data_IF_737652667004
#
_entry.id   IF_737652667004
#
_cell.length_a   1.000
_cell.length_b   1.000
_cell.length_c   1.000
_cell.angle_alpha   90.00
_cell.angle_beta   90.00
_cell.angle_gamma   90.00
#
_symmetry.space_group_name_H-M   'P 1'
#
loop_
_entity.id
_entity.type
_entity.pdbx_description
1 polymer ?
#
# COMPACT_ATOMS: atom_id res chain seq x y z
N UNK A 1 -22.31 -22.17 -27.28
CA UNK A 1 -21.25 -21.12 -27.25
C UNK A 1 -21.43 -20.39 -26.41
N UNK A 2 -21.65 -20.12 -25.37
CA UNK A 2 -22.10 -18.69 -24.54
C UNK A 2 -21.24 -18.39 -23.31
N UNK A 3 -19.76 -19.15 -23.28
CA UNK A 3 -18.86 -19.31 -22.55
C UNK A 3 -18.46 -17.83 -22.84
N UNK A 4 -18.11 -17.06 -24.13
CA UNK A 4 -17.01 -16.10 -24.16
C UNK A 4 -17.04 -14.65 -23.67
N UNK A 5 -18.71 -14.29 -23.76
CA UNK A 5 -18.91 -13.07 -23.09
C UNK A 5 -18.30 -12.88 -21.92
N UNK A 6 -18.87 -13.59 -20.20
CA UNK A 6 -18.28 -13.60 -19.39
C UNK A 6 -16.99 -13.58 -19.29
N UNK A 7 -16.19 -14.53 -19.75
CA UNK A 7 -14.88 -14.52 -19.62
C UNK A 7 -13.67 -12.92 -19.98
N UNK A 8 -14.51 -12.73 -20.92
CA UNK A 8 -14.12 -11.09 -21.91
C UNK A 8 -14.16 -10.02 -21.20
N UNK A 9 -15.40 -10.08 -20.26
CA UNK A 9 -15.98 -8.90 -19.51
C UNK A 9 -14.91 -9.12 -17.93
N UNK A 10 -14.51 -9.92 -17.97
CA UNK A 10 -13.45 -10.43 -16.51
C UNK A 10 -11.93 -9.94 -16.62
N UNK A 11 -11.68 -10.45 -18.09
CA UNK A 11 -10.29 -9.93 -18.47
C UNK A 11 -10.14 -8.44 -18.92
N UNK A 12 -11.23 -7.86 -19.77
CA UNK A 12 -11.51 -6.32 -19.76
C UNK A 12 -11.43 -5.80 -18.01
N UNK A 13 -12.06 -6.21 -17.35
CA UNK A 13 -11.79 -5.33 -15.83
C UNK A 13 -10.52 -5.79 -15.22
N UNK A 14 -9.92 -7.51 -15.31
CA UNK A 14 -8.45 -7.32 -14.82
C UNK A 14 -7.82 -6.54 -15.34
N UNK A 15 -7.53 -6.14 -16.57
CA UNK A 15 -7.02 -5.45 -17.27
C UNK A 15 -6.93 -3.96 -16.82
N UNK A 16 -8.59 -3.35 -16.71
CA UNK A 16 -8.36 -1.88 -15.58
C UNK A 16 -7.53 -1.65 -14.27
N UNK A 17 -8.09 -3.26 -13.64
CA UNK A 17 -7.93 -3.20 -12.37
C UNK A 17 -6.34 -3.29 -12.24
N UNK A 18 -5.51 -3.31 -13.31
CA UNK A 18 -3.92 -3.80 -12.83
C UNK A 18 -3.43 -2.52 -12.76
N UNK A 19 -3.80 -1.56 -13.37
CA UNK A 19 -2.80 0.06 -13.40
C UNK A 19 -3.96 1.05 -12.92
N UNK A 20 -4.42 0.92 -11.74
CA UNK A 20 -5.38 2.03 -10.61
C UNK A 20 -4.31 3.54 -11.18
N UNK A 21 -3.09 3.17 -11.01
CA UNK A 21 -2.30 4.12 -10.34
C UNK A 21 -2.13 5.47 -11.91
N UNK A 22 -2.51 4.75 -12.97
CA UNK A 22 -2.42 6.07 -14.05
C UNK A 22 -4.17 6.63 -14.10
N UNK A 23 -4.91 6.02 -13.84
CA UNK A 23 -6.44 6.88 -13.45
C UNK A 23 -6.09 7.77 -12.08
N UNK A 24 -4.93 7.37 -10.82
CA UNK A 24 -4.94 8.28 -10.04
C UNK A 24 -4.25 9.42 -10.58
N UNK A 25 -2.98 9.42 -11.72
CA UNK A 25 -2.28 10.48 -12.31
C UNK A 25 -3.41 11.49 -12.80
N UNK A 26 -4.74 10.81 -13.71
CA UNK A 26 -5.63 11.94 -14.33
C UNK A 26 -6.42 12.36 -13.49
N UNK A 27 -7.08 11.49 -12.24
CA UNK A 27 -7.94 12.45 -11.30
C UNK A 27 -7.14 13.35 -10.19
N UNK A 28 -5.87 13.03 -10.12
CA UNK A 28 -4.48 14.25 -9.28
C UNK A 28 -5.28 15.51 -9.54
N UNK A 29 -5.06 16.31 -10.89
CA UNK A 29 -5.71 17.66 -11.18
C UNK A 29 -7.09 18.14 -10.40
N UNK A 30 -8.19 17.18 -9.83
CA UNK A 30 -9.43 17.26 -9.66
C UNK A 30 -9.32 17.34 -7.72
N UNK A 31 -8.72 16.50 -7.40
CA UNK A 31 -8.82 16.21 -5.99
C UNK A 31 -7.54 16.75 -5.39
N UNK A 32 -7.53 18.33 -5.24
CA UNK A 32 -6.36 18.97 -4.65
C UNK A 32 -6.76 19.55 -3.08
N UNK A 33 -6.19 19.10 -1.60
CA UNK A 33 -6.14 19.51 -0.39
C UNK A 33 -5.04 20.56 -0.24
N UNK A 34 -5.38 21.82 -0.12
CA UNK A 34 -4.75 22.91 -0.30
C UNK A 34 -3.42 22.63 0.98
N UNK A 35 -3.65 22.24 1.54
CA UNK A 35 -2.73 22.16 2.72
C UNK A 35 -2.15 20.64 2.58
N UNK A 36 -2.08 19.88 2.30
CA UNK A 36 -1.24 18.36 2.15
C UNK A 36 -1.23 17.85 0.77
N UNK A 37 -0.31 17.47 0.69
CA UNK A 37 -0.24 16.71 -0.77
C UNK A 37 -0.47 14.95 -0.43
N UNK A 38 -0.01 14.43 0.99
CA UNK A 38 -0.51 13.36 1.34
C UNK A 38 -2.02 12.55 1.41
N UNK A 39 -2.83 13.86 2.33
CA UNK A 39 -4.45 13.84 1.83
C UNK A 39 -4.74 13.58 0.44
N UNK A 40 -4.44 14.70 -0.85
CA UNK A 40 -4.70 14.45 -2.05
C UNK A 40 -4.67 13.67 -2.85
N UNK A 41 -3.45 12.89 -2.50
CA UNK A 41 -2.87 11.67 -2.69
C UNK A 41 -3.61 10.57 -2.66
N UNK A 42 -3.84 10.42 -1.35
CA UNK A 42 -4.56 9.65 -0.78
C UNK A 42 -6.24 9.42 -1.04
N UNK A 43 -6.69 10.88 -1.01
CA UNK A 43 -8.11 10.59 -1.33
C UNK A 43 -8.41 10.42 -3.12
N UNK A 44 -7.57 10.71 -3.69
CA UNK A 44 -7.48 10.06 -5.03
C UNK A 44 -7.23 8.77 -5.03
N UNK A 45 -6.33 8.00 -4.59
CA UNK A 45 -6.53 6.48 -4.21
C UNK A 45 -7.46 5.94 -3.62
N UNK A 46 -8.40 6.31 -3.21
CA UNK A 46 -9.26 6.17 -2.37
C UNK A 46 -10.55 6.10 -3.01
N UNK A 47 -10.56 7.24 -3.77
CA UNK A 47 -11.76 7.36 -4.68
C UNK A 47 -11.67 6.20 -5.70
N UNK A 48 -10.88 6.01 -6.33
CA UNK A 48 -10.34 5.25 -7.83
C UNK A 48 -10.35 3.84 -7.34
N UNK A 49 -9.49 3.60 -6.30
CA UNK A 49 -9.85 2.04 -5.61
C UNK A 49 -11.18 1.73 -5.30
N UNK A 50 -11.86 2.92 -4.40
CA UNK A 50 -13.35 2.55 -4.52
C UNK A 50 -14.25 2.09 -5.25
N UNK A 51 -13.91 3.18 -6.96
CA UNK A 51 -14.97 2.95 -8.14
C UNK A 51 -14.34 1.38 -8.61
N UNK A 52 -13.01 0.83 -8.46
CA UNK A 52 -12.27 -0.17 -9.15
C UNK A 52 -13.83 -1.53 -8.03
N UNK A 53 -13.45 -1.06 -6.95
CA UNK A 53 -14.20 -2.20 -5.48
C UNK A 53 -15.46 -2.34 -6.12
N UNK A 54 -16.41 -1.16 -6.52
CA UNK A 54 -17.47 -1.05 -6.90
C UNK A 54 -18.04 -1.94 -7.88
N UNK A 55 -16.75 -1.37 -8.81
CA UNK A 55 -17.26 -2.13 -10.72
C UNK A 55 -17.29 -3.71 -10.38
N UNK A 56 -16.15 -4.07 -9.40
CA UNK A 56 -15.91 -5.17 -9.36
C UNK A 56 -16.93 -6.29 -8.66
N UNK A 57 -17.67 -5.31 -7.49
CA UNK A 57 -19.03 -5.99 -6.58
C UNK A 57 -20.16 -5.97 -7.61
N UNK A 58 -20.43 -4.84 -8.77
CA UNK A 58 -21.29 -4.86 -9.98
C UNK A 58 -21.31 -6.08 -10.73
N UNK A 59 -20.22 -6.74 -10.91
CA UNK A 59 -19.49 -7.37 -11.73
C UNK A 59 -19.25 -9.25 -11.17
N UNK A 60 -19.75 -8.84 -10.05
CA UNK A 60 -20.00 -10.41 -8.72
C UNK A 60 -18.76 -10.66 -8.74
N UNK A 61 -17.77 -10.27 -8.87
CA UNK A 61 -16.35 -10.55 -7.90
C UNK A 61 -16.37 -10.12 -6.37
N UNK A 62 -16.48 -10.79 -6.05
CA UNK A 62 -16.62 -10.73 -4.54
C UNK A 62 -15.50 -11.10 -3.83
N UNK A 63 -14.31 -11.37 -4.42
CA UNK A 63 -13.03 -12.21 -3.36
C UNK A 63 -13.49 -13.44 -3.02
N UNK A 64 -12.57 -14.66 -3.51
CA UNK A 64 -12.45 -16.03 -2.98
C UNK A 64 -13.52 -16.35 -1.48
N UNK A 65 -15.30 -17.04 -2.18
CA UNK A 65 -15.84 -16.42 -0.84
C UNK A 65 -16.15 -18.30 -0.21
N UNK A 66 -15.09 -18.93 -0.67
CA UNK A 66 -14.72 -20.60 -0.31
C UNK A 66 -13.72 -20.78 0.47
N UNK A 67 -12.59 -19.93 1.18
CA UNK A 67 -12.23 -20.19 2.27
C UNK A 67 -12.80 -19.68 3.34
N UNK A 68 -13.88 -19.97 3.71
CA UNK A 68 -15.26 -20.05 4.81
C UNK A 68 -15.89 -21.55 4.94
N UNK A 69 -15.23 -22.82 4.45
CA UNK A 69 -15.61 -23.76 4.60
C UNK A 69 -15.19 -24.33 5.92
N UNK A 70 -15.38 -23.86 7.52
CA UNK A 70 -14.76 -24.13 8.82
C UNK A 70 -13.20 -23.51 8.49
N UNK A 71 -12.93 -22.14 9.43
CA UNK A 71 -11.55 -21.69 9.53
C UNK A 71 -10.88 -22.92 10.34
N UNK A 72 -9.78 -23.06 10.03
CA UNK A 72 -9.19 -23.99 10.07
C UNK A 72 -8.08 -23.41 11.28
N UNK A 73 -8.12 -22.04 11.67
CA UNK A 73 -7.33 -21.42 12.23
C UNK A 73 -8.36 -21.19 13.81
N UNK A 74 -7.40 -22.12 14.87
CA UNK A 74 -8.29 -21.37 15.72
C UNK A 74 -7.90 -20.03 16.79
N UNK A 75 -8.54 -19.59 17.56
CA UNK A 75 -8.47 -17.74 18.14
C UNK A 75 -6.76 -17.82 18.57
N UNK A 76 -6.04 -18.52 19.00
CA UNK A 76 -4.81 -18.79 19.48
C UNK A 76 -3.53 -18.24 17.82
N UNK A 77 -4.13 -18.97 16.97
CA UNK A 77 -3.42 -18.96 15.38
C UNK A 77 -3.85 -17.45 15.12
N UNK A 78 -5.34 -16.88 14.99
CA UNK A 78 -5.43 -15.73 14.29
C UNK A 78 -5.13 -14.72 14.99
N UNK A 79 -4.50 -14.77 16.53
CA UNK A 79 -3.86 -13.56 17.47
C UNK A 79 -2.74 -13.61 16.95
N UNK A 80 -1.84 -14.59 16.91
CA UNK A 80 -0.51 -15.03 16.62
C UNK A 80 -0.48 -14.06 14.69
N UNK A 81 -1.25 -14.72 13.83
CA UNK A 81 -1.01 -14.10 12.97
C UNK A 81 -1.69 -12.65 12.59
N UNK A 82 -2.05 -11.94 13.43
CA UNK A 82 -2.15 -10.09 13.54
C UNK A 82 -1.02 -9.67 14.15
N UNK A 83 -0.34 -10.44 15.23
CA UNK A 83 0.52 -9.55 15.94
C UNK A 83 1.91 -9.89 15.12
N UNK A 84 2.09 -10.63 14.50
CA UNK A 84 3.12 -11.35 12.75
C UNK A 84 2.71 -10.12 11.96
N UNK A 85 1.49 -9.64 11.25
CA UNK A 85 1.38 -9.02 10.27
C UNK A 85 1.75 -7.51 10.80
N UNK A 86 1.20 -7.24 11.83
CA UNK A 86 1.55 -5.50 12.72
C UNK A 86 3.31 -5.66 12.77
N UNK A 87 4.13 -6.71 13.27
CA UNK A 87 5.69 -6.77 12.98
C UNK A 87 6.29 -7.15 12.04
N UNK A 88 5.38 -7.74 10.87
CA UNK A 88 5.97 -7.72 9.76
C UNK A 88 5.68 -6.36 8.68
N UNK A 89 5.12 -5.81 9.07
CA UNK A 89 5.26 -4.37 8.68
C UNK A 89 5.99 -3.62 8.58
N UNK A 90 7.14 -3.40 9.79
CA UNK A 90 8.57 -3.44 9.85
C UNK A 90 8.96 -3.83 9.21
N UNK A 91 9.25 -5.18 9.43
CA UNK A 91 10.20 -5.72 8.82
C UNK A 91 10.39 -5.72 7.26
N UNK A 92 9.15 -5.77 6.57
CA UNK A 92 8.64 -5.24 5.53
C UNK A 92 9.30 -3.61 4.51
N UNK A 93 9.81 -2.80 5.53
CA UNK A 93 9.99 -1.60 5.36
C UNK A 93 11.79 -1.60 5.58
N UNK A 94 12.05 -2.29 6.37
CA UNK A 94 13.44 -2.59 6.24
C UNK A 94 13.60 -3.72 4.90
N UNK A 95 13.26 -4.59 4.96
CA UNK A 95 13.52 -4.94 3.61
C UNK A 95 13.33 -4.14 2.45
N UNK A 96 12.39 -3.62 1.70
CA UNK A 96 12.37 -2.09 0.64
C UNK A 96 13.71 -1.19 1.00
N UNK A 97 14.04 -1.11 2.06
CA UNK A 97 15.17 -0.21 2.33
C UNK A 97 16.29 -1.21 1.92
N UNK A 98 16.54 -2.05 2.51
CA UNK A 98 17.55 -2.93 1.93
C UNK A 98 17.84 -3.55 0.46
N UNK A 99 16.76 -3.53 -0.12
CA UNK A 99 16.45 -4.10 -1.76
C UNK A 99 16.84 -2.86 -2.33
N UNK A 100 16.68 -1.51 -2.11
CA UNK A 100 17.39 -0.06 -2.42
C UNK A 100 18.48 0.39 -2.28
N UNK A 101 18.89 -0.29 -0.92
CA UNK A 101 20.38 0.33 -0.65
C UNK A 101 21.36 -0.89 -1.29
N UNK A 102 20.83 -2.35 -1.58
CA UNK A 102 21.85 -3.40 -2.29
C UNK A 102 22.69 -2.69 -3.28
N UNK A 103 21.97 -2.22 -4.68
CA UNK A 103 23.11 -1.59 -5.55
C UNK A 103 23.99 -0.81 -5.30
N UNK A 104 23.53 0.84 -4.56
CA UNK A 104 24.25 1.12 -4.12
C UNK A 104 25.67 0.44 -2.94
N UNK A 105 25.26 -0.11 -2.34
CA UNK A 105 26.20 -0.85 -1.82
C UNK A 105 27.37 -1.60 -2.28
N UNK A 106 26.73 -2.51 -2.89
CA UNK A 106 27.97 -3.39 -4.19
C UNK A 106 28.42 -2.50 -5.04
N UNK A 107 28.09 -1.42 -5.73
CA UNK A 107 29.03 -0.29 -6.34
C UNK A 107 29.48 0.78 -5.66
N UNK A 108 29.59 0.94 -3.88
CA UNK A 108 30.54 2.11 -3.54
C UNK A 108 30.63 1.63 -1.90
N UNK A 109 30.17 0.66 -1.59
CA UNK A 109 30.43 -0.34 -0.50
C UNK A 109 30.28 1.04 1.25
N UNK A 110 29.27 1.77 0.29
CA UNK A 110 28.40 2.69 1.74
C UNK A 110 26.85 2.56 1.63
N UNK A 111 26.52 2.37 2.52
CA UNK A 111 25.04 2.33 2.68
C UNK A 111 24.43 3.89 2.61
N UNK A 112 23.20 3.91 1.45
CA UNK A 112 22.56 4.93 1.06
C UNK A 112 21.75 5.52 2.19
N UNK A 113 21.96 6.89 2.47
CA UNK A 113 21.10 7.96 3.48
C UNK A 113 19.69 7.28 3.19
N UNK A 114 19.06 7.13 4.39
CA UNK A 114 17.66 6.90 4.38
C UNK A 114 16.62 8.36 4.04
N UNK A 115 15.96 8.45 3.23
CA UNK A 115 15.23 9.98 2.58
C UNK A 115 13.77 9.59 2.69
N UNK A 116 12.76 9.85 3.74
CA UNK A 116 11.71 9.78 3.30
C UNK A 116 11.23 10.03 1.67
N UNK A 117 10.18 9.24 1.38
CA UNK A 117 9.26 10.21 0.19
C UNK A 117 8.64 11.03 0.08
N UNK A 118 8.89 11.74 -0.50
CA UNK A 118 8.34 13.43 -0.34
C UNK A 118 6.92 13.81 -0.14
N UNK A 119 6.27 12.64 -0.91
CA UNK A 119 4.75 12.49 -0.08
C UNK A 119 4.57 12.67 1.10
N UNK A 120 5.20 12.41 2.00
CA UNK A 120 5.43 11.81 3.61
C UNK A 120 5.92 13.57 4.18
N UNK A 121 6.22 14.14 3.77
CA UNK A 121 7.21 15.47 4.53
C UNK A 121 6.31 16.64 4.59
N UNK A 122 5.39 16.02 5.48
CA UNK A 122 4.45 17.71 6.04
C UNK A 122 4.69 16.88 7.79
N UNK A 123 4.06 18.26 8.22
CA UNK A 123 3.70 17.96 9.62
C UNK A 123 2.64 17.11 10.21
N UNK A 124 2.18 16.76 11.24
CA UNK A 124 1.60 16.02 11.57
C UNK A 124 0.18 15.78 11.99
N UNK A 125 -0.51 15.63 11.36
CA UNK A 125 -2.13 15.38 11.17
C UNK A 125 -2.79 14.28 11.40
N UNK A 126 -3.61 14.48 12.30
CA UNK A 126 -4.60 13.17 12.97
C UNK A 126 -5.25 12.72 11.30
N UNK A 127 -5.66 13.75 10.55
CA UNK A 127 -6.62 13.44 8.86
C UNK A 127 -5.63 12.61 8.29
N UNK A 128 -3.88 13.13 7.98
CA UNK A 128 -2.98 12.02 7.20
C UNK A 128 -2.99 11.19 7.40
N UNK A 129 -2.98 10.78 9.50
CA UNK A 129 -3.44 9.13 9.63
C UNK A 129 -4.16 8.15 8.84
N UNK A 130 -5.60 9.14 9.20
CA UNK A 130 -6.37 8.37 8.58
C UNK A 130 -6.64 8.10 7.33
N UNK A 131 -6.13 9.24 6.43
CA UNK A 131 -5.88 9.29 4.99
C UNK A 131 -5.07 7.71 4.64
N UNK A 132 -3.99 7.56 5.66
CA UNK A 132 -3.58 6.86 5.17
C UNK A 132 -3.94 5.00 5.51
N UNK A 133 -4.62 4.81 6.24
CA UNK A 133 -5.58 3.36 6.81
C UNK A 133 -6.57 3.62 5.29
N UNK A 134 -7.49 4.53 5.42
CA UNK A 134 -7.94 4.12 3.74
C UNK A 134 -7.61 3.90 2.92
N UNK A 135 -6.09 4.53 2.50
CA UNK A 135 -5.56 4.41 1.00
C UNK A 135 -4.94 2.91 1.10
N UNK A 136 -4.33 2.65 2.30
CA UNK A 136 -3.44 1.10 2.06
C UNK A 136 -4.69 0.34 2.21
N UNK A 137 -5.98 0.41 2.58
CA UNK A 137 -7.15 -0.21 2.85
C UNK A 137 -7.78 -0.33 1.08
N UNK A 138 -7.84 0.76 0.71
CA UNK A 138 -8.41 0.35 -0.36
C UNK A 138 -7.28 -0.48 -1.16
N UNK A 139 -6.28 -0.15 -1.62
CA UNK A 139 -5.42 -0.92 -2.41
C UNK A 139 -5.35 -2.24 -1.58
N UNK A 140 -5.57 -2.82 -0.98
CA UNK A 140 -5.81 -4.32 -0.28
C UNK A 140 -6.96 -4.80 -0.61
N UNK A 141 -8.04 -4.04 -0.73
CA UNK A 141 -9.14 -4.56 -0.85
C UNK A 141 -9.12 -4.70 -2.76
N UNK A 142 -8.78 -4.24 -3.51
CA UNK A 142 -8.22 -4.41 -5.11
C UNK A 142 -7.52 -5.50 -4.99
N UNK A 143 -6.27 -5.33 -4.57
CA UNK A 143 -5.26 -6.52 -5.07
C UNK A 143 -5.25 -7.50 -4.87
N UNK A 144 -5.99 -7.11 -3.10
CA UNK A 144 -5.97 -8.89 -2.73
C UNK A 144 -7.45 -9.51 -2.73
N UNK A 145 -8.09 -8.97 -2.73
CA UNK A 145 -9.56 -9.55 -2.89
C UNK A 145 -10.11 -9.40 -4.47
N UNK A 146 -10.04 -8.05 -4.93
CA UNK A 146 -10.68 -8.17 -6.32
C UNK A 146 -9.78 -9.11 -7.47
N UNK A 147 -8.48 -8.60 -7.60
CA UNK A 147 -7.24 -9.32 -8.33
C UNK A 147 -7.36 -10.97 -7.83
N UNK A 148 -7.28 -11.44 -6.67
CA UNK A 148 -6.81 -12.72 -6.20
C UNK A 148 -8.14 -13.55 -6.62
N UNK A 149 -9.48 -12.75 -6.01
CA UNK A 149 -10.68 -13.30 -6.59
C UNK A 149 -10.91 -13.20 -8.13
N UNK A 150 -10.56 -12.54 -8.43
CA UNK A 150 -11.11 -12.68 -10.08
C UNK A 150 -9.89 -13.59 -11.21
N UNK A 151 -9.07 -13.48 -10.76
CA UNK A 151 -8.02 -14.74 -11.23
C UNK A 151 -8.13 -16.04 -10.43
N UNK A 152 -8.44 -16.43 -9.19
CA UNK A 152 -8.98 -17.76 -8.28
C UNK A 152 -10.39 -18.33 -9.03
N UNK A 153 -11.39 -17.70 -9.55
CA UNK A 153 -12.64 -18.01 -9.15
C UNK A 153 -13.25 -17.48 -10.89
N UNK A 154 -12.70 -16.68 -11.29
CA UNK A 154 -12.64 -16.04 -12.28
C UNK A 154 -12.03 -17.26 -13.58
N UNK A 155 -10.52 -16.83 -13.13
CA UNK A 155 -9.58 -17.81 -14.25
C UNK A 155 -9.32 -19.18 -14.19
N UNK A 156 -9.87 -19.45 -12.95
CA UNK A 156 -9.35 -21.00 -12.58
C UNK A 156 -7.82 -21.24 -11.72
N UNK A 157 -7.22 -19.96 -11.64
CA UNK A 157 -5.85 -20.03 -11.39
C UNK A 157 -5.69 -20.78 -9.80
N UNK A 158 -4.79 -21.29 -9.47
CA UNK A 158 -4.00 -21.41 -8.09
C UNK A 158 -4.16 -20.06 -7.54
N UNK A 159 -4.27 -20.68 -6.15
CA UNK A 159 -4.15 -18.81 -5.06
C UNK A 159 -2.80 -18.50 -5.19
N UNK A 160 -2.10 -19.48 -5.00
CA UNK A 160 -0.67 -19.06 -5.13
C UNK A 160 -0.28 -17.99 -6.07
N UNK A 161 -0.15 -18.57 -7.46
CA UNK A 161 -0.59 -18.25 -8.87
C UNK A 161 -0.79 -16.58 -8.93
N UNK A 162 -2.27 -16.65 -8.30
CA UNK A 162 -3.06 -15.58 -7.95
C UNK A 162 -2.26 -14.42 -7.16
N UNK A 163 -1.87 -14.81 -6.31
CA UNK A 163 -0.78 -14.38 -5.46
C UNK A 163 0.66 -13.20 -5.43
N UNK A 164 1.10 -14.56 -6.57
CA UNK A 164 2.34 -13.75 -7.61
C UNK A 164 1.90 -12.51 -8.33
N UNK A 165 0.31 -12.99 -9.33
CA UNK A 165 0.17 -11.92 -10.13
C UNK A 165 -0.58 -10.53 -9.37
N UNK A 166 -1.18 -10.83 -8.79
CA UNK A 166 -1.48 -9.80 -7.27
C UNK A 166 -0.25 -8.99 -7.29
N UNK A 167 0.92 -9.45 -6.66
CA UNK A 167 1.76 -8.93 -6.35
C UNK A 167 2.61 -8.15 -7.09
N UNK A 168 2.82 -9.04 -8.85
CA UNK A 168 3.56 -8.17 -10.07
C UNK A 168 2.75 -6.86 -10.04
N UNK A 169 1.52 -7.31 -10.27
CA UNK A 169 0.08 -5.81 -10.52
C UNK A 169 0.49 -4.60 -9.59
N UNK A 170 0.58 -4.92 -8.08
CA UNK A 170 0.71 -3.73 -6.93
C UNK A 170 1.99 -3.20 -7.12
N UNK A 171 3.30 -4.09 -7.83
CA UNK A 171 4.84 -3.36 -7.93
C UNK A 171 4.66 -2.85 -8.83
N UNK A 172 3.51 -2.72 -9.92
CA UNK A 172 3.98 -1.95 -11.71
C UNK A 172 3.34 -0.93 -11.60
N UNK A 173 2.04 -0.96 -10.61
CA UNK A 173 1.42 0.12 -10.30
C UNK A 173 2.37 1.53 -9.16
N UNK A 174 3.35 0.85 -8.93
CA UNK A 174 4.45 2.09 -8.39
C UNK A 174 5.72 2.61 -9.55
N UNK A 175 5.01 1.94 -10.89
CA UNK A 175 5.98 2.84 -12.00
C UNK A 175 6.52 3.77 -11.95
N UNK A 176 5.69 4.74 -11.42
CA UNK A 176 6.08 6.00 -11.81
C UNK A 176 6.91 6.52 -10.58
N UNK A 177 7.31 5.50 -9.75
CA UNK A 177 8.28 5.76 -8.40
C UNK A 177 9.84 5.12 -8.85
N UNK A 178 9.84 5.14 -10.13
CA UNK A 178 10.91 4.44 -10.84
C UNK A 178 10.92 2.71 -10.37
N UNK A 179 12.07 2.04 -11.11
CA UNK A 179 12.11 0.51 -11.29
C UNK A 179 12.51 -0.09 -9.87
N UNK A 180 13.03 0.42 -8.64
CA UNK A 180 13.38 0.11 -8.03
C UNK A 180 12.15 -0.13 -6.96
N UNK A 181 11.25 1.07 -6.81
CA UNK A 181 10.13 0.51 -6.55
C UNK A 181 9.06 -0.54 -6.86
N UNK A 182 8.84 -0.27 -7.80
CA UNK A 182 8.56 -1.76 -8.70
C UNK A 182 8.89 -2.65 -7.46
N UNK A 183 10.44 -3.25 -7.93
CA UNK A 183 10.87 -4.23 -7.16
C UNK A 183 10.44 -4.53 -5.37
N UNK A 184 10.97 -3.15 -4.67
CA UNK A 184 10.40 -3.38 -3.68
C UNK A 184 8.59 -3.60 -2.80
N UNK A 185 7.96 -2.83 -3.97
CA UNK A 185 6.48 -3.31 -3.84
C UNK A 185 5.89 -4.13 -4.46
N UNK A 186 7.32 -4.91 -5.35
CA UNK A 186 6.50 -6.20 -5.34
C UNK A 186 7.17 -7.39 -4.63
N UNK A 187 8.20 -7.12 -3.80
CA UNK A 187 8.10 -7.72 -2.66
C UNK A 187 7.23 -7.52 -0.94
N UNK A 188 7.27 -6.27 -1.01
CA UNK A 188 5.75 -6.19 -0.06
C UNK A 188 4.67 -6.71 -0.45
N UNK A 189 4.10 -7.09 -2.02
CA UNK A 189 2.96 -7.12 -2.55
C UNK A 189 2.80 -9.25 -2.24
N UNK A 190 4.00 -9.76 -2.54
CA UNK A 190 4.25 -11.25 -2.03
C UNK A 190 3.98 -11.44 -0.64
N UNK A 191 4.23 -10.65 0.64
CA UNK A 191 3.83 -10.94 1.74
C UNK A 191 2.70 -10.60 2.22
N UNK A 192 2.10 -9.29 1.43
CA UNK A 192 0.79 -9.46 1.79
C UNK A 192 -0.31 -10.03 1.29
N UNK A 193 0.16 -10.83 0.21
CA UNK A 193 -0.31 -12.25 -0.59
C UNK A 193 -0.02 -13.45 0.39
N UNK A 194 0.86 -13.52 0.21
CA UNK A 194 1.33 -14.41 1.61
C UNK A 194 0.26 -14.74 3.07
N UNK A 195 0.10 -13.03 3.51
CA UNK A 195 -0.86 -13.05 4.62
C UNK A 195 -2.04 -13.40 4.04
N UNK A 196 -2.66 -12.29 2.92
CA UNK A 196 -4.17 -13.01 2.52
C UNK A 196 -4.24 -14.30 2.40
N UNK A 197 -3.23 -15.25 1.69
CA UNK A 197 -3.69 -16.46 1.57
C UNK A 197 -3.41 -17.42 2.56
N UNK A 198 -2.75 -17.33 3.69
CA UNK A 198 -2.23 -17.91 4.73
C UNK A 198 -3.56 -17.67 5.87
N UNK A 199 -4.19 -16.57 6.20
CA UNK A 199 -4.93 -15.91 7.14
C UNK A 199 -6.60 -16.30 6.39
N UNK A 200 -6.72 -17.18 5.32
CA UNK A 200 -7.87 -17.77 4.75
C UNK A 200 -8.80 -16.51 4.13
N UNK A 201 -8.06 -16.21 2.90
CA UNK A 201 -8.66 -15.12 2.69
C UNK A 201 -9.00 -13.70 3.77
N UNK A 202 -8.81 -13.19 4.89
CA UNK A 202 -8.75 -12.29 5.84
C UNK A 202 -7.79 -11.40 5.27
N UNK A 203 -8.82 -10.43 4.64
CA UNK A 203 -8.02 -8.79 4.01
C UNK A 203 -7.30 -8.16 5.21
N UNK A 204 -7.84 -8.31 6.73
CA UNK A 204 -7.45 -7.71 7.66
C UNK A 204 -6.18 -7.69 7.98
N UNK A 205 -5.64 -8.68 7.90
CA UNK A 205 -3.97 -9.17 8.22
C UNK A 205 -3.39 -8.48 7.31
N UNK A 206 -3.88 -8.50 5.75
CA UNK A 206 -2.59 -7.33 5.16
C UNK A 206 -2.93 -5.83 5.19
N UNK A 207 -4.40 -5.83 5.20
CA UNK A 207 -4.40 -4.33 5.59
C UNK A 207 -3.56 -3.62 6.79
N UNK A 208 -3.94 -4.77 7.96
CA UNK A 208 -2.76 -4.17 9.62
C UNK A 208 -1.40 -4.19 9.03
N UNK A 209 -1.04 -4.85 8.00
CA UNK A 209 0.83 -5.31 7.55
C UNK A 209 1.11 -4.06 7.13
N UNK A 210 0.13 -3.73 6.02
CA UNK A 210 0.50 -2.20 5.44
C UNK A 210 0.22 -0.88 6.00
N UNK A 211 -0.92 -0.91 6.77
CA UNK A 211 -0.89 0.16 7.32
C UNK A 211 0.09 0.30 8.34
N UNK A 212 0.47 -0.58 9.24
CA UNK A 212 1.75 -0.71 10.01
C UNK A 212 3.22 0.09 9.28
N UNK A 213 3.31 -0.48 7.90
CA UNK A 213 4.59 -0.28 7.46
C UNK A 213 4.44 1.21 7.01
N UNK A 214 2.87 2.06 6.54
CA UNK A 214 3.23 3.43 6.12
C UNK A 214 2.53 4.19 7.20
N UNK A 215 2.38 3.87 8.51
CA UNK A 215 2.29 4.36 9.68
C UNK A 215 3.63 4.92 10.13
N UNK A 216 4.10 3.74 10.10
CA UNK A 216 5.87 4.17 10.65
C UNK A 216 6.88 4.42 9.45
N UNK A 217 6.39 4.80 8.92
CA UNK A 217 7.12 5.78 7.29
C UNK A 217 6.43 6.89 7.53
N UNK A 218 5.61 7.34 7.83
CA UNK A 218 4.82 8.29 8.19
C UNK A 218 5.68 9.25 9.33
N UNK A 219 5.55 8.72 10.63
CA UNK A 219 6.22 8.80 11.62
C UNK A 219 7.30 9.31 11.73
N UNK A 220 8.12 8.42 10.64
CA UNK A 220 9.72 8.43 11.07
C UNK A 220 10.24 9.83 10.09
N UNK A 221 9.36 10.54 8.83
CA UNK A 221 9.15 10.91 7.74
C UNK A 221 8.80 12.65 9.07
N UNK A 222 8.13 12.53 9.50
CA UNK A 222 7.43 13.55 10.56
C UNK A 222 8.52 14.44 11.02
N UNK A 223 8.94 13.30 12.16
CA UNK A 223 10.18 13.39 13.24
C UNK A 223 11.57 13.98 12.64
N UNK A 224 11.71 13.50 11.37
CA UNK A 224 13.07 14.17 10.25
C UNK A 224 12.56 15.84 9.90
N UNK A 225 11.35 15.76 9.32
CA UNK A 225 11.17 17.30 8.93
C UNK A 225 11.18 18.16 10.48
N UNK A 226 10.18 17.62 11.57
CA UNK A 226 10.25 18.67 12.38
C UNK A 226 12.16 19.02 13.19
N UNK A 227 12.89 17.88 13.07
CA UNK A 227 14.31 18.46 13.49
C UNK A 227 14.84 19.38 12.23
N UNK A 228 14.60 19.06 10.93
CA UNK A 228 14.94 20.20 10.01
C UNK A 228 14.47 21.46 10.02
N UNK A 229 13.46 21.53 10.39
CA UNK A 229 13.11 22.97 11.12
C UNK A 229 13.68 23.81 12.11
N UNK A 230 13.92 22.78 13.36
CA UNK A 230 14.51 23.40 14.92
C UNK A 230 15.89 23.62 14.29
N UNK A 231 16.72 23.26 12.94
CA UNK A 231 17.89 23.04 12.96
C UNK A 231 17.80 24.72 12.39
N UNK A 232 16.93 25.23 11.14
CA UNK A 232 17.08 26.56 10.53
C UNK A 232 16.42 27.22 11.15
N UNK A 233 15.99 27.43 12.44
CA UNK A 233 15.76 28.70 13.39
C UNK A 233 17.07 28.95 14.21
N UNK A 234 17.64 29.96 13.74
CA UNK A 234 18.74 30.37 14.43
C UNK A 234 18.21 30.61 16.08
N UNK A 235 19.30 30.14 17.04
CA UNK A 235 18.85 30.30 18.69
C UNK A 235 18.90 32.01 18.88
N UNK A 236 18.72 33.03 18.56
CA UNK A 236 19.15 33.98 18.44
C UNK A 236 18.49 35.42 18.27
N UNK A 237 16.81 35.17 18.85
CA UNK A 237 16.15 35.87 18.57
C UNK A 237 15.44 36.14 19.93
N UNK A 238 15.77 35.52 21.66
CA UNK A 238 15.66 36.40 23.08
C UNK A 238 16.03 38.08 22.59
N UNK A 239 15.61 38.82 22.29
CA UNK A 239 15.60 40.17 22.77
C UNK A 239 15.32 40.03 24.31
N UNK A 240 16.56 40.00 24.96
CA UNK A 240 15.78 40.72 26.43
C UNK A 240 14.93 41.54 26.34
N UNK A 241 14.14 42.47 27.83
CA UNK A 241 13.54 43.65 27.65
C UNK A 241 14.61 44.28 28.60
N UNK A 242 15.31 45.43 27.77
CA UNK A 242 16.03 46.02 28.08
C UNK A 242 15.22 46.85 28.94
N UNK A 243 15.87 46.93 30.74
CA UNK A 243 15.26 48.34 31.08
C UNK A 243 15.81 49.48 30.91
N UNK A 244 14.65 50.32 29.91
CA UNK A 244 14.77 51.93 30.70
C UNK A 244 13.62 52.35 31.51
#
# INVERSE_FOLDING_TARGET
>A
MIFHIPCLKLWLFLCVAAFPSAYIYFAKPFIRVRESKLLSENAATVLIYGILLLLAWIMGITGPADFSAESIMDAGWKNLLFAAAAVMGFIDLVLEYLESALPVWVRSRRLPKVRPAAVYSETFHISSVVSIILAAAAEELVFRQVIIGGVCEGLGWAPWAAGIVSALLYGMNHVYFGRFAVIQKCSSGLIYSMFFLTGEAGIWLCILCHVSQNIILYCWSVRKTAQQKRVRVPSGSRKEPGND
#
